data_IF_622387204355
#
_entry.id   IF_622387204355
#
_cell.length_a   1.000
_cell.length_b   1.000
_cell.length_c   1.000
_cell.angle_alpha   90.00
_cell.angle_beta   90.00
_cell.angle_gamma   90.00
#
_symmetry.space_group_name_H-M   'P 1'
#
loop_
_entity.id
_entity.type
_entity.pdbx_description
1 polymer ?
#
# COMPACT_ATOMS: atom_id res chain seq x y z
N UNK A 1 49.20 22.28 15.16
CA UNK A 1 48.99 21.12 14.87
C UNK A 1 48.05 20.17 14.74
N UNK A 2 47.29 20.17 13.57
CA UNK A 2 45.96 19.23 13.63
C UNK A 2 47.02 18.73 12.35
N UNK A 3 47.01 17.03 12.71
CA UNK A 3 47.17 16.30 11.98
C UNK A 3 46.13 15.34 10.78
N UNK A 4 46.28 15.38 9.49
CA UNK A 4 44.90 14.88 8.81
C UNK A 4 45.34 13.51 8.75
N UNK A 5 44.14 12.47 8.99
CA UNK A 5 44.22 11.08 9.19
C UNK A 5 43.29 11.27 7.55
N UNK A 6 43.97 10.68 6.76
CA UNK A 6 43.83 10.17 5.27
C UNK A 6 42.59 8.77 5.62
N UNK A 7 41.65 8.88 4.85
CA UNK A 7 40.69 7.65 4.81
C UNK A 7 40.91 7.03 3.37
N UNK A 8 41.34 6.09 3.68
CA UNK A 8 41.91 4.91 2.45
C UNK A 8 41.31 3.21 2.89
N UNK A 9 40.10 3.30 2.46
CA UNK A 9 39.26 2.26 2.84
C UNK A 9 38.09 1.77 1.74
N UNK A 10 37.90 3.02 0.93
CA UNK A 10 36.47 2.94 0.01
C UNK A 10 36.54 2.08 -1.69
N UNK A 11 38.36 1.54 -1.94
CA UNK A 11 38.33 0.80 -3.21
C UNK A 11 38.27 -0.88 -3.93
N UNK A 12 38.60 -0.85 -2.37
CA UNK A 12 38.49 -2.80 -2.90
C UNK A 12 37.36 -3.42 -2.84
N UNK A 13 35.51 -2.96 -2.23
CA UNK A 13 34.20 -3.57 -2.68
C UNK A 13 34.07 -3.67 -3.93
N UNK A 14 34.85 -2.65 -4.85
CA UNK A 14 33.88 -2.42 -6.55
C UNK A 14 34.29 -3.37 -7.37
N UNK A 15 35.94 -3.31 -7.42
CA UNK A 15 36.56 -4.57 -8.17
C UNK A 15 36.03 -6.12 -8.39
N UNK A 16 35.76 -6.14 -6.95
CA UNK A 16 35.46 -7.64 -6.90
C UNK A 16 34.11 -8.09 -7.45
N UNK A 17 33.13 -6.77 -7.15
CA UNK A 17 31.63 -7.14 -7.61
C UNK A 17 31.92 -7.35 -9.69
N UNK A 18 33.07 -6.36 -9.91
CA UNK A 18 33.02 -6.38 -11.66
C UNK A 18 33.52 -7.49 -11.74
N UNK A 19 34.70 -8.12 -11.05
CA UNK A 19 35.50 -9.04 -11.67
C UNK A 19 34.33 -10.11 -11.54
N UNK A 20 33.40 -10.40 -10.52
CA UNK A 20 32.19 -11.75 -10.84
C UNK A 20 31.28 -11.39 -11.87
N UNK A 21 30.79 -10.27 -12.15
CA UNK A 21 30.25 -10.02 -13.35
C UNK A 21 30.92 -10.19 -14.72
N UNK A 22 32.22 -10.59 -14.94
CA UNK A 22 33.15 -10.53 -16.11
C UNK A 22 33.29 -12.25 -15.98
N UNK A 23 33.20 -12.89 -15.33
CA UNK A 23 33.20 -14.23 -14.78
C UNK A 23 32.44 -15.19 -15.32
N UNK A 24 30.56 -14.38 -15.12
CA UNK A 24 29.45 -15.00 -15.88
C UNK A 24 29.56 -14.63 -17.36
N UNK A 25 30.41 -13.99 -18.01
CA UNK A 25 30.06 -14.31 -19.69
C UNK A 25 30.93 -15.11 -20.61
N UNK A 26 30.49 -16.35 -19.46
CA UNK A 26 31.09 -17.54 -20.80
C UNK A 26 30.18 -18.76 -21.32
N UNK A 27 28.81 -18.66 -20.90
CA UNK A 27 28.14 -19.70 -21.54
C UNK A 27 27.00 -19.47 -22.21
N UNK A 28 26.79 -19.93 -23.60
CA UNK A 28 26.15 -19.86 -24.57
C UNK A 28 25.02 -18.40 -25.38
N UNK A 29 25.40 -18.45 -26.24
CA UNK A 29 24.91 -17.59 -27.47
C UNK A 29 23.16 -17.91 -27.67
N UNK A 30 22.87 -18.72 -26.84
CA UNK A 30 21.28 -19.24 -26.87
C UNK A 30 20.61 -18.23 -25.95
N UNK A 31 19.73 -17.13 -26.87
CA UNK A 31 18.48 -16.43 -26.15
C UNK A 31 18.10 -17.38 -25.05
N UNK A 32 17.79 -16.84 -24.20
CA UNK A 32 17.44 -17.00 -22.93
C UNK A 32 15.61 -17.32 -22.96
N UNK A 33 14.31 -16.52 -24.09
CA UNK A 33 13.45 -16.99 -24.08
C UNK A 33 13.92 -18.47 -24.87
N UNK A 34 14.01 -18.67 -26.24
CA UNK A 34 14.13 -19.80 -26.65
C UNK A 34 14.41 -21.12 -25.91
N UNK A 35 15.67 -20.62 -24.62
CA UNK A 35 15.97 -21.75 -23.98
C UNK A 35 14.62 -22.04 -22.87
N UNK A 36 14.10 -20.89 -22.44
CA UNK A 36 12.58 -21.47 -22.23
C UNK A 36 11.77 -21.90 -22.60
N UNK A 37 12.10 -21.51 -23.89
CA UNK A 37 10.45 -21.99 -24.97
C UNK A 37 9.36 -21.13 -25.35
N UNK A 38 9.75 -19.79 -24.58
CA UNK A 38 8.33 -18.54 -24.45
C UNK A 38 9.02 -17.32 -25.45
N UNK A 39 7.89 -17.32 -26.42
CA UNK A 39 7.99 -15.72 -26.99
C UNK A 39 9.21 -14.51 -26.44
N UNK A 40 9.40 -13.86 -27.07
CA UNK A 40 10.06 -12.36 -26.08
C UNK A 40 8.84 -11.83 -25.93
N UNK A 41 8.83 -11.18 -24.53
CA UNK A 41 7.80 -10.23 -24.21
C UNK A 41 6.74 -11.05 -23.50
N UNK A 42 6.88 -12.03 -23.64
CA UNK A 42 5.55 -13.19 -22.65
C UNK A 42 5.27 -12.41 -21.66
N UNK A 43 4.13 -12.58 -20.92
CA UNK A 43 3.72 -12.40 -19.20
C UNK A 43 4.99 -12.89 -17.97
N UNK A 44 5.11 -12.35 -17.04
CA UNK A 44 5.69 -13.56 -16.13
C UNK A 44 5.18 -14.67 -15.64
N UNK A 45 3.74 -14.55 -15.78
CA UNK A 45 2.96 -15.93 -15.11
C UNK A 45 3.16 -16.99 -16.26
N UNK A 46 3.24 -16.69 -17.84
CA UNK A 46 3.67 -17.40 -18.54
C UNK A 46 4.96 -18.11 -18.33
N UNK A 47 6.03 -17.25 -18.52
CA UNK A 47 7.48 -17.22 -18.12
C UNK A 47 7.83 -18.62 -17.27
N UNK A 48 7.33 -18.35 -16.00
CA UNK A 48 7.37 -18.69 -14.58
C UNK A 48 6.48 -20.62 -14.80
N UNK A 49 5.65 -20.15 -15.48
CA UNK A 49 4.30 -21.55 -16.09
C UNK A 49 6.10 -22.89 -16.91
N UNK A 50 6.74 -21.65 -17.67
CA UNK A 50 7.15 -22.21 -18.88
C UNK A 50 8.40 -23.23 -18.06
N UNK A 51 9.22 -22.22 -16.92
CA UNK A 51 9.96 -22.66 -16.29
C UNK A 51 9.16 -23.92 -15.14
N UNK A 52 8.49 -23.85 -14.60
CA UNK A 52 7.97 -24.85 -13.87
C UNK A 52 8.07 -26.37 -14.26
N UNK A 53 7.26 -26.09 -16.01
CA UNK A 53 7.21 -27.65 -16.52
C UNK A 53 8.71 -27.62 -17.28
N UNK A 54 9.45 -27.09 -17.56
CA UNK A 54 10.92 -27.02 -17.40
C UNK A 54 11.56 -28.20 -16.30
N UNK A 55 11.24 -27.61 -15.48
CA UNK A 55 12.02 -28.19 -13.95
C UNK A 55 11.28 -29.72 -13.42
N UNK A 56 9.89 -29.90 -14.44
CA UNK A 56 9.21 -31.52 -14.21
C UNK A 56 10.15 -32.28 -15.17
N UNK A 57 10.61 -31.71 -16.74
CA UNK A 57 11.00 -32.80 -17.48
C UNK A 57 12.47 -32.70 -17.48
N UNK A 58 12.96 -31.72 -16.82
CA UNK A 58 14.61 -32.02 -16.75
C UNK A 58 15.06 -32.33 -15.37
N UNK A 59 14.44 -32.88 -14.19
CA UNK A 59 14.56 -33.33 -12.84
C UNK A 59 15.50 -34.30 -12.78
N UNK A 60 15.91 -35.28 -13.21
CA UNK A 60 17.15 -36.12 -13.59
C UNK A 60 18.55 -35.19 -14.30
N UNK A 61 18.19 -34.78 -14.90
CA UNK A 61 19.00 -33.41 -15.60
C UNK A 61 19.93 -32.29 -14.73
N UNK A 62 20.72 -32.40 -13.71
CA UNK A 62 21.24 -30.90 -13.02
C UNK A 62 21.73 -30.06 -13.35
N UNK A 63 22.74 -30.23 -14.64
CA UNK A 63 23.15 -28.99 -15.41
C UNK A 63 22.01 -28.48 -16.65
N UNK A 64 21.26 -29.02 -16.93
CA UNK A 64 20.09 -28.41 -17.67
C UNK A 64 19.15 -27.57 -16.90
N UNK A 65 18.89 -28.24 -15.58
CA UNK A 65 18.01 -27.38 -15.02
C UNK A 65 18.96 -26.24 -14.12
N UNK A 66 20.28 -26.02 -14.07
CA UNK A 66 20.87 -25.03 -13.93
C UNK A 66 20.85 -24.05 -14.90
N UNK A 67 20.95 -24.26 -16.42
CA UNK A 67 20.89 -23.99 -17.32
C UNK A 67 19.63 -22.85 -17.62
N UNK A 68 18.88 -23.51 -17.62
CA UNK A 68 17.12 -22.80 -17.12
C UNK A 68 17.15 -21.97 -16.54
N UNK A 69 17.42 -22.29 -14.78
CA UNK A 69 17.29 -21.51 -13.79
C UNK A 69 18.22 -19.90 -14.36
N UNK A 70 19.51 -20.20 -15.09
CA UNK A 70 19.88 -19.18 -15.54
C UNK A 70 19.54 -18.15 -16.39
N UNK A 71 18.66 -18.80 -17.67
CA UNK A 71 18.08 -18.33 -18.31
C UNK A 71 17.11 -17.27 -17.58
N UNK A 72 16.08 -18.23 -16.85
CA UNK A 72 14.87 -17.48 -16.01
C UNK A 72 15.54 -16.44 -15.59
N UNK A 73 16.41 -16.12 -14.65
CA UNK A 73 17.30 -15.25 -13.64
C UNK A 73 17.41 -14.32 -15.11
N UNK A 74 17.93 -14.58 -16.15
CA UNK A 74 18.56 -13.07 -17.02
C UNK A 74 17.31 -12.93 -17.58
N UNK A 75 16.50 -13.26 -18.15
CA UNK A 75 15.04 -12.90 -18.57
C UNK A 75 14.64 -11.95 -17.22
N UNK A 76 14.41 -11.56 -16.19
CA UNK A 76 13.86 -11.18 -15.02
C UNK A 76 14.74 -9.96 -14.75
N UNK A 77 15.92 -10.26 -14.64
CA UNK A 77 16.70 -9.03 -14.89
C UNK A 77 16.47 -8.12 -15.85
N UNK A 78 16.66 -8.26 -17.22
CA UNK A 78 16.65 -8.13 -18.06
C UNK A 78 15.16 -6.83 -18.20
N UNK A 79 14.40 -7.78 -17.85
CA UNK A 79 12.92 -7.17 -17.38
C UNK A 79 13.02 -5.77 -16.13
N UNK A 80 13.83 -6.38 -15.57
CA UNK A 80 13.80 -5.20 -14.23
C UNK A 80 14.83 -4.29 -14.55
N UNK A 81 15.87 -3.90 -15.27
CA UNK A 81 16.15 -3.31 -15.70
C UNK A 81 15.68 -2.59 -16.98
N UNK A 82 14.60 -3.10 -17.68
CA UNK A 82 13.98 -2.13 -18.45
C UNK A 82 12.84 -1.20 -17.95
N UNK A 83 12.46 -1.93 -16.84
CA UNK A 83 11.66 -1.10 -15.88
C UNK A 83 12.18 0.35 -15.33
N UNK A 84 13.68 0.23 -14.86
CA UNK A 84 14.22 1.16 -14.37
C UNK A 84 14.61 2.04 -15.37
N UNK A 85 14.76 2.03 -16.36
CA UNK A 85 15.01 2.62 -17.69
C UNK A 85 13.76 3.08 -18.02
N UNK A 86 12.55 3.09 -17.58
CA UNK A 86 11.33 3.76 -17.95
C UNK A 86 10.43 2.70 -19.30
N UNK A 87 11.25 2.06 -19.93
CA UNK A 87 10.42 1.03 -20.45
C UNK A 87 9.14 0.57 -20.03
N UNK A 88 8.02 0.79 -20.04
CA UNK A 88 7.43 0.16 -19.71
C UNK A 88 6.05 -0.64 -21.08
N UNK A 89 6.87 -0.62 -21.90
CA UNK A 89 5.46 -1.55 -23.35
C UNK A 89 5.35 -2.79 -22.93
N UNK A 90 5.98 -3.41 -22.33
CA UNK A 90 5.97 -4.63 -22.10
C UNK A 90 5.60 -5.56 -20.60
N UNK A 91 5.34 -4.40 -19.62
CA UNK A 91 5.26 -4.72 -18.57
C UNK A 91 3.68 -4.95 -18.07
N UNK A 92 3.10 -5.81 -17.17
CA UNK A 92 1.61 -5.98 -16.51
C UNK A 92 1.62 -4.75 -16.08
N UNK A 93 0.08 -3.76 -16.47
CA UNK A 93 -0.22 -2.89 -15.64
C UNK A 93 -0.51 -3.16 -14.13
N UNK A 94 -0.90 -4.27 -13.68
CA UNK A 94 -0.49 -4.75 -12.14
C UNK A 94 0.88 -4.43 -11.34
N UNK A 95 1.59 -4.81 -12.15
CA UNK A 95 3.32 -4.74 -11.61
C UNK A 95 3.68 -3.18 -11.76
N UNK A 96 2.96 -2.66 -13.04
CA UNK A 96 3.14 -0.90 -12.77
C UNK A 96 2.77 -0.36 -11.62
N UNK A 97 1.29 -1.05 -11.12
CA UNK A 97 0.50 0.00 -10.06
C UNK A 97 1.28 -0.48 -9.00
N UNK A 98 2.15 -1.29 -8.71
CA UNK A 98 2.91 -1.61 -7.78
C UNK A 98 4.34 -1.19 -7.60
N UNK A 99 4.89 -0.88 -8.80
CA UNK A 99 6.29 0.20 -8.63
C UNK A 99 5.98 1.86 -8.61
N UNK A 100 4.43 2.09 -9.30
CA UNK A 100 4.22 3.52 -8.43
C UNK A 100 4.45 3.88 -6.76
N UNK A 101 5.97 4.41 -6.54
CA UNK A 101 5.84 5.36 -5.23
C UNK A 101 4.79 6.17 -4.91
N UNK A 102 3.97 5.79 -4.04
CA UNK A 102 3.42 7.39 -3.75
C UNK A 102 3.51 8.41 -3.52
N UNK A 103 3.42 9.24 -3.83
CA UNK A 103 3.43 10.67 -3.58
C UNK A 103 3.98 11.47 -2.66
N UNK A 104 3.15 10.88 -1.51
CA UNK A 104 2.81 11.27 0.20
C UNK A 104 3.52 9.83 0.76
N UNK A 105 4.79 9.27 0.14
CA UNK A 105 4.96 7.93 0.94
C UNK A 105 4.51 6.76 1.48
N UNK A 106 5.24 6.00 2.80
CA UNK A 106 4.69 4.67 2.54
C UNK A 106 3.06 4.61 3.14
N UNK A 107 2.57 5.74 4.12
CA UNK A 107 1.71 6.35 4.90
C UNK A 107 0.70 7.02 4.14
N UNK A 108 0.78 7.06 2.94
CA UNK A 108 0.12 7.78 1.99
C UNK A 108 -1.36 6.54 1.90
N UNK A 109 -2.92 6.88 1.46
CA UNK A 109 -3.76 6.53 1.21
C UNK A 109 -3.62 6.31 -0.52
N UNK A 110 -3.68 5.08 -0.23
CA UNK A 110 -3.68 3.98 -1.33
C UNK A 110 -5.13 3.90 -1.64
N UNK A 111 -5.57 3.94 -3.42
CA UNK A 111 -7.34 3.23 -3.56
C UNK A 111 -6.83 1.77 -3.50
N UNK A 112 -7.94 1.64 -2.86
CA UNK A 112 -8.70 0.25 -3.12
C UNK A 112 -10.21 -0.09 -2.07
N UNK A 113 -10.48 -0.43 -3.37
CA UNK A 113 -12.48 -1.06 -3.44
C UNK A 113 -12.44 -2.20 -2.35
N UNK A 114 -12.94 -1.70 -1.08
CA UNK A 114 -13.43 -2.45 -0.68
C UNK A 114 -14.66 -3.92 -1.36
N UNK A 115 -14.51 -5.62 -0.54
CA UNK A 115 -15.60 -5.98 -1.15
C UNK A 115 -17.66 -5.23 -0.98
N UNK A 116 -18.06 -5.40 -1.64
CA UNK A 116 -19.51 -4.95 -1.42
C UNK A 116 -20.42 -5.44 -0.24
N UNK A 117 -19.82 -6.52 0.54
CA UNK A 117 -20.11 -6.82 1.63
C UNK A 117 -19.57 -5.48 2.98
N UNK A 118 -18.57 -5.34 2.94
CA UNK A 118 -17.78 -4.57 3.82
C UNK A 118 -18.21 -3.08 3.56
N UNK A 119 -18.44 -2.81 2.30
CA UNK A 119 -18.83 -1.58 1.53
C UNK A 119 -20.50 -1.19 2.48
N UNK A 120 -20.84 -2.01 2.71
CA UNK A 120 -22.57 -1.88 3.39
C UNK A 120 -22.51 -2.26 5.09
N UNK A 121 -21.16 -2.47 5.64
CA UNK A 121 -21.26 -2.56 6.93
C UNK A 121 -20.43 -1.36 7.20
N UNK A 122 -19.80 -1.18 6.25
CA UNK A 122 -18.80 0.47 6.76
C UNK A 122 -19.86 1.56 7.04
N UNK A 123 -20.84 1.57 5.90
CA UNK A 123 -21.70 2.85 5.43
C UNK A 123 -22.49 2.62 6.50
N UNK A 124 -22.90 1.46 6.91
CA UNK A 124 -24.12 0.99 8.13
C UNK A 124 -23.88 2.02 9.04
N UNK A 125 -22.41 1.66 9.74
CA UNK A 125 -21.81 2.16 10.74
C UNK A 125 -21.86 3.58 10.73
N UNK A 126 -21.25 4.15 9.98
CA UNK A 126 -21.75 5.57 9.86
C UNK A 126 -22.86 6.14 9.85
N UNK A 127 -23.92 5.77 9.23
CA UNK A 127 -25.33 6.12 9.33
C UNK A 127 -26.01 5.70 10.21
N UNK A 128 -25.75 4.39 11.21
CA UNK A 128 -26.30 4.74 12.45
C UNK A 128 -25.46 6.09 13.58
N UNK A 129 -24.30 5.87 13.58
CA UNK A 129 -23.66 7.23 14.45
C UNK A 129 -24.66 8.67 14.37
N UNK A 130 -24.61 8.79 12.98
CA UNK A 130 -25.56 9.79 12.52
C UNK A 130 -27.08 9.77 13.24
N UNK A 131 -27.30 8.67 12.92
CA UNK A 131 -28.65 8.68 13.27
C UNK A 131 -29.16 9.11 14.80
N UNK A 132 -27.97 8.13 15.61
CA UNK A 132 -27.95 8.13 16.99
C UNK A 132 -27.63 9.36 17.40
N UNK A 133 -26.91 10.19 17.03
CA UNK A 133 -26.43 11.79 16.73
C UNK A 133 -27.93 12.46 16.38
N UNK A 134 -28.27 12.21 15.71
CA UNK A 134 -29.67 13.13 15.17
C UNK A 134 -30.70 12.99 16.04
N UNK A 135 -30.80 11.84 16.37
CA UNK A 135 -32.28 11.68 17.64
C UNK A 135 -32.06 11.92 18.59
N UNK A 136 -30.39 12.23 19.06
CA UNK A 136 -29.90 12.98 20.78
C UNK A 136 -30.93 14.20 20.90
N UNK A 137 -31.81 14.04 21.95
CA UNK A 137 -31.70 15.80 22.12
C UNK A 137 -30.89 16.34 22.19
N UNK A 138 -31.04 18.02 21.86
CA UNK A 138 -29.92 18.61 21.68
C UNK A 138 -29.17 18.92 23.10
N UNK A 139 -29.98 18.98 24.14
CA UNK A 139 -29.13 19.27 25.51
C UNK A 139 -28.12 18.10 25.85
N UNK A 140 -28.07 17.13 25.71
CA UNK A 140 -27.42 15.95 25.93
C UNK A 140 -26.81 15.51 24.59
N UNK A 141 -26.60 16.08 23.60
CA UNK A 141 -25.96 15.64 22.45
C UNK A 141 -24.91 15.85 22.30
N UNK A 142 -23.86 14.92 21.97
CA UNK A 142 -22.58 14.41 22.12
C UNK A 142 -21.84 13.33 20.90
N UNK A 143 -20.27 14.01 21.00
CA UNK A 143 -19.75 13.74 19.79
C UNK A 143 -19.28 11.94 20.25
N UNK A 144 -19.97 11.54 21.10
CA UNK A 144 -19.76 10.20 21.26
C UNK A 144 -20.10 8.99 20.45
N UNK A 145 -21.14 9.33 19.63
CA UNK A 145 -21.50 8.23 18.85
C UNK A 145 -20.70 7.90 17.56
N UNK A 146 -20.37 9.24 17.17
CA UNK A 146 -18.89 9.55 15.81
C UNK A 146 -17.66 9.10 16.72
N UNK A 147 -17.24 9.37 18.03
CA UNK A 147 -15.86 8.69 18.39
C UNK A 147 -16.12 6.88 18.22
N UNK A 148 -17.37 6.12 18.49
CA UNK A 148 -17.06 4.95 18.86
C UNK A 148 -17.29 4.30 17.14
N UNK A 149 -17.98 4.87 16.56
CA UNK A 149 -17.69 4.64 14.70
C UNK A 149 -16.39 4.85 14.27
N UNK A 150 -15.86 5.60 14.72
CA UNK A 150 -14.17 5.93 14.71
C UNK A 150 -13.41 4.65 15.14
N UNK A 151 -13.39 4.14 16.33
CA UNK A 151 -12.88 2.75 16.49
C UNK A 151 -13.38 2.18 15.34
N UNK A 152 -14.42 1.72 15.69
CA UNK A 152 -14.80 0.55 14.75
C UNK A 152 -14.38 0.37 13.00
N UNK A 153 -14.40 1.77 12.69
CA UNK A 153 -13.21 2.01 11.14
C UNK A 153 -11.86 1.90 11.45
N UNK A 154 -11.16 1.93 12.42
CA UNK A 154 -9.97 1.58 12.90
C UNK A 154 -10.17 -0.37 12.63
N UNK A 155 -10.60 -0.30 13.51
CA UNK A 155 -10.48 -2.07 13.36
C UNK A 155 -11.16 -2.76 11.69
N UNK A 156 -12.05 -2.18 11.30
CA UNK A 156 -12.19 -2.28 9.99
C UNK A 156 -11.00 -2.34 8.46
N UNK A 157 -10.71 -0.81 8.67
CA UNK A 157 -9.35 -1.01 8.23
C UNK A 157 -8.43 -1.51 8.44
N UNK A 158 -8.11 -1.88 9.62
CA UNK A 158 -7.18 -3.43 9.92
C UNK A 158 -7.25 -4.33 9.17
N UNK A 159 -8.48 -5.16 9.76
CA UNK A 159 -8.64 -6.10 9.14
C UNK A 159 -8.72 -5.96 7.02
N UNK A 160 -9.21 -4.89 6.52
CA UNK A 160 -8.84 -4.58 4.93
C UNK A 160 -7.24 -4.79 4.31
N UNK A 161 -6.71 -4.44 5.43
CA UNK A 161 -5.17 -4.41 5.51
C UNK A 161 -4.61 -5.76 5.65
N UNK A 162 -5.08 -6.60 6.46
CA UNK A 162 -4.51 -8.07 6.74
C UNK A 162 -5.35 -8.40 5.37
N UNK A 163 -6.01 -8.49 4.86
CA UNK A 163 -6.90 -9.34 3.69
C UNK A 163 -5.95 -9.39 2.41
N UNK A 164 -5.39 -7.90 2.06
CA UNK A 164 -4.63 -6.97 1.10
C UNK A 164 -2.94 -7.68 1.13
N UNK A 165 -2.60 -7.38 2.17
CA UNK A 165 -1.04 -7.71 2.57
C UNK A 165 -1.31 -8.84 3.43
N UNK A 166 -1.39 -10.47 2.92
CA UNK A 166 -1.01 -11.28 4.05
C UNK A 166 0.28 -11.34 4.06
N UNK A 167 0.88 -10.56 5.56
CA UNK A 167 2.22 -10.80 6.19
C UNK A 167 3.35 -11.90 6.14
N UNK A 168 4.24 -12.75 6.23
CA UNK A 168 4.92 -13.46 6.78
C UNK A 168 4.06 -14.57 7.44
N UNK A 169 4.00 -16.07 7.79
CA UNK A 169 3.55 -16.73 8.61
C UNK A 169 4.28 -16.65 9.56
N UNK A 170 2.59 -16.72 10.70
CA UNK A 170 3.54 -16.51 12.14
C UNK A 170 4.32 -17.80 12.78
N UNK A 171 3.95 -18.92 11.91
CA UNK A 171 4.62 -20.60 11.79
C UNK A 171 5.99 -20.82 11.43
N UNK A 172 6.61 -19.16 10.48
CA UNK A 172 8.08 -19.57 10.12
C UNK A 172 8.81 -18.32 11.21
N UNK A 173 8.34 -17.30 11.49
CA UNK A 173 9.06 -16.15 11.78
C UNK A 173 7.97 -15.38 12.57
N UNK A 174 7.63 -15.77 13.90
CA UNK A 174 6.31 -14.84 14.88
C UNK A 174 7.03 -13.72 14.87
N UNK A 175 8.42 -13.06 15.41
CA UNK A 175 8.54 -11.68 15.64
C UNK A 175 8.37 -11.70 14.41
N UNK A 176 8.60 -11.57 13.45
CA UNK A 176 8.86 -10.67 11.91
C UNK A 176 6.92 -10.70 11.39
N UNK A 177 6.26 -11.42 11.71
CA UNK A 177 4.25 -11.74 12.03
C UNK A 177 4.40 -10.45 12.76
N UNK A 178 4.58 -10.53 14.21
CA UNK A 178 4.11 -9.34 14.98
C UNK A 178 4.66 -8.13 14.41
N UNK A 179 5.80 -7.89 14.10
CA UNK A 179 6.33 -6.39 13.63
C UNK A 179 5.34 -6.19 12.46
N UNK A 180 5.29 -7.06 11.48
CA UNK A 180 4.28 -6.77 10.13
C UNK A 180 2.57 -6.55 11.04
N UNK A 181 2.04 -7.24 11.59
CA UNK A 181 0.95 -6.65 11.90
C UNK A 181 0.84 -5.39 13.04
N UNK A 182 1.87 -4.81 14.27
CA UNK A 182 1.89 -3.48 14.52
C UNK A 182 1.83 -2.51 13.01
N UNK A 183 2.84 -2.74 12.05
CA UNK A 183 3.22 -1.71 11.08
C UNK A 183 1.28 -1.82 10.78
N UNK A 184 0.78 -2.42 9.85
CA UNK A 184 -0.34 -2.86 9.70
C UNK A 184 -1.37 -1.87 10.62
N UNK A 185 -1.76 -1.93 11.97
CA UNK A 185 -2.46 -1.27 12.96
C UNK A 185 -2.03 -0.18 12.75
N UNK A 186 -0.71 0.57 13.04
CA UNK A 186 -0.51 1.81 13.35
C UNK A 186 -1.06 2.72 11.94
N UNK A 187 -0.69 2.07 10.91
CA UNK A 187 -1.30 2.66 9.51
C UNK A 187 -2.77 2.84 9.38
N UNK A 188 -3.36 1.81 9.76
CA UNK A 188 -5.09 1.97 9.89
C UNK A 188 -5.02 3.05 10.92
N UNK A 189 -4.83 3.01 11.76
CA UNK A 189 -4.99 4.03 13.05
C UNK A 189 -4.65 5.99 12.82
N UNK A 190 -3.10 5.73 12.09
CA UNK A 190 -2.88 7.17 11.52
C UNK A 190 -3.88 7.21 10.13
N UNK A 191 -4.26 6.43 9.39
CA UNK A 191 -5.15 7.53 8.23
C UNK A 191 -6.70 7.46 9.04
N UNK A 192 -7.57 6.46 9.90
CA UNK A 192 -8.69 6.80 10.27
C UNK A 192 -8.62 8.25 11.29
N UNK A 193 -7.39 8.02 11.63
CA UNK A 193 -7.52 9.11 13.29
C UNK A 193 -7.28 10.69 12.35
N UNK A 194 -5.93 10.44 11.34
CA UNK A 194 -5.92 11.34 10.72
C UNK A 194 -7.10 11.96 9.90
N UNK A 195 -8.17 11.47 9.27
CA UNK A 195 -9.30 11.70 8.55
C UNK A 195 -9.69 12.08 9.07
N UNK A 196 -10.18 11.58 10.45
CA UNK A 196 -11.01 12.42 11.96
C UNK A 196 -10.64 13.39 12.43
N UNK A 197 -9.39 13.54 12.39
CA UNK A 197 -8.80 15.47 13.13
C UNK A 197 -8.94 15.83 11.85
N UNK A 198 -8.89 15.58 10.97
CA UNK A 198 -8.69 16.52 9.65
C UNK A 198 -9.99 16.90 9.37
N UNK A 199 -11.11 16.32 9.26
CA UNK A 199 -12.09 16.13 9.00
C UNK A 199 -13.40 17.00 10.17
N UNK A 200 -13.05 16.87 11.22
CA UNK A 200 -13.31 17.27 12.78
C UNK A 200 -12.31 18.91 12.66
N UNK A 201 -11.39 18.75 12.58
CA UNK A 201 -11.27 20.58 12.65
C UNK A 201 -11.87 20.83 11.43
N UNK A 202 -11.68 20.79 9.83
CA UNK A 202 -12.15 21.36 9.00
C UNK A 202 -14.07 22.15 9.38
N UNK A 203 -14.65 20.41 9.52
CA UNK A 203 -16.08 20.87 9.84
C UNK A 203 -16.45 21.89 10.82
N UNK A 204 -15.70 22.27 12.23
CA UNK A 204 -15.64 23.43 12.74
C UNK A 204 -14.95 24.41 13.01
N UNK A 205 -13.63 24.47 12.43
CA UNK A 205 -12.75 26.07 11.63
C UNK A 205 -13.35 26.48 10.45
N UNK A 206 -13.47 25.80 9.29
CA UNK A 206 -14.05 26.65 8.31
C UNK A 206 -15.31 27.17 7.82
N UNK A 207 -16.44 26.49 8.57
CA UNK A 207 -17.92 27.87 8.09
C UNK A 207 -17.64 28.76 8.92
N UNK A 208 -16.66 28.92 10.45
CA UNK A 208 -16.67 30.15 10.83
C UNK A 208 -15.49 31.02 10.09
N UNK A 209 -14.75 30.74 9.54
CA UNK A 209 -13.94 31.00 8.94
C UNK A 209 -14.51 31.93 7.67
N UNK A 210 -15.66 31.34 6.88
CA UNK A 210 -16.38 31.76 5.93
C UNK A 210 -17.46 32.66 6.53
N UNK A 211 -18.11 32.94 7.54
CA UNK A 211 -19.11 33.52 8.12
C UNK A 211 -18.22 34.89 8.74
N UNK A 212 -17.22 34.29 9.22
CA UNK A 212 -16.07 36.09 9.46
C UNK A 212 -15.70 36.70 8.20
N UNK A 213 -15.13 36.01 7.22
CA UNK A 213 -14.79 36.54 6.08
C UNK A 213 -15.68 37.25 5.25
N UNK A 214 -17.55 36.91 5.03
CA UNK A 214 -18.51 37.80 4.52
C UNK A 214 -18.96 38.47 5.56
N UNK A 215 -18.46 38.47 6.82
CA UNK A 215 -19.11 39.65 7.81
C UNK A 215 -20.56 38.99 8.04
N UNK A 216 -20.74 37.81 8.01
CA UNK A 216 -22.19 37.23 8.15
C UNK A 216 -22.09 36.65 9.60
N UNK A 217 -23.50 36.97 10.62
CA UNK A 217 -23.88 36.54 11.89
C UNK A 217 -24.19 34.48 11.56
N UNK A 218 -23.61 34.08 12.68
CA UNK A 218 -23.30 32.40 12.09
C UNK A 218 -24.70 32.48 12.69
N UNK A 219 -25.98 31.52 11.66
CA UNK A 219 -27.10 31.14 11.93
C UNK A 219 -27.38 30.33 13.26
N UNK A 220 -28.27 30.93 14.00
CA UNK A 220 -28.39 30.22 15.39
C UNK A 220 -28.91 28.47 15.17
N UNK A 221 -29.63 28.34 14.22
CA UNK A 221 -29.87 26.60 13.70
C UNK A 221 -28.53 26.26 13.56
N UNK A 222 -27.75 26.80 12.83
CA UNK A 222 -26.68 26.19 12.44
C UNK A 222 -26.07 25.73 13.89
N UNK A 223 -25.91 26.59 14.98
CA UNK A 223 -24.87 26.42 15.94
C UNK A 223 -25.68 25.43 16.99
N UNK A 224 -27.40 25.30 17.13
CA UNK A 224 -27.85 24.34 17.84
C UNK A 224 -27.77 22.51 17.05
N UNK A 225 -27.34 22.87 15.72
CA UNK A 225 -27.29 21.47 15.20
C UNK A 225 -25.45 21.42 14.82
N UNK A 226 -24.62 21.72 15.35
CA UNK A 226 -23.55 21.74 14.50
C UNK A 226 -23.02 20.25 15.09
N UNK A 227 -23.54 20.00 16.00
CA UNK A 227 -22.75 17.96 16.39
C UNK A 227 -23.21 17.56 15.15
N UNK A 228 -24.61 17.49 15.21
CA UNK A 228 -25.61 16.30 13.65
C UNK A 228 -24.11 16.68 12.47
N UNK A 229 -24.33 18.30 11.96
CA UNK A 229 -23.25 18.43 10.78
C UNK A 229 -21.60 17.70 11.14
N UNK A 230 -21.57 18.08 11.67
CA UNK A 230 -20.08 17.72 12.82
C UNK A 230 -20.11 16.15 12.12
N UNK A 231 -20.86 15.39 12.69
CA UNK A 231 -21.06 14.13 12.65
C UNK A 231 -21.34 13.64 11.47
N UNK A 232 -22.14 14.13 11.18
CA UNK A 232 -22.45 14.07 8.97
C UNK A 232 -21.47 13.20 8.33
N UNK A 233 -20.65 14.84 8.41
CA UNK A 233 -19.16 15.04 7.31
C UNK A 233 -18.42 13.80 7.89
N UNK A 234 -18.22 13.85 8.79
CA UNK A 234 -16.78 13.12 9.28
C UNK A 234 -17.12 11.51 9.25
N UNK A 235 -18.65 11.13 9.39
CA UNK A 235 -19.19 9.61 9.15
C UNK A 235 -18.91 9.34 7.68
N UNK A 236 -19.37 10.22 6.84
CA UNK A 236 -19.40 10.45 5.60
C UNK A 236 -17.59 10.19 4.92
N UNK A 237 -16.61 11.01 5.36
CA UNK A 237 -15.36 10.76 5.36
C UNK A 237 -14.69 9.83 5.30
N UNK A 238 -15.17 8.88 6.64
CA UNK A 238 -14.86 7.68 7.49
C UNK A 238 -15.19 6.24 6.46
N UNK A 239 -16.36 6.70 6.18
CA UNK A 239 -17.27 5.16 5.30
C UNK A 239 -16.17 5.56 3.83
N UNK A 240 -16.35 6.46 3.08
CA UNK A 240 -15.52 7.01 1.80
C UNK A 240 -14.02 6.03 2.05
N UNK A 241 -13.38 6.78 3.01
CA UNK A 241 -11.93 6.38 3.42
C UNK A 241 -11.85 4.83 3.57
N UNK A 242 -12.83 4.15 4.11
CA UNK A 242 -12.94 2.72 4.15
C UNK A 242 -13.30 1.94 3.27
N UNK A 243 -13.84 2.29 2.66
CA UNK A 243 -14.78 1.73 1.25
C UNK A 243 -13.48 1.65 0.36
N UNK A 244 -12.77 2.76 0.14
CA UNK A 244 -12.08 3.38 -1.39
C UNK A 244 -10.75 3.62 -1.04
N UNK A 245 -9.92 3.49 0.24
CA UNK A 245 -8.52 3.60 0.61
C UNK A 245 -8.01 2.57 1.36
N UNK A 246 -6.87 2.21 1.40
CA UNK A 246 -6.13 1.91 2.09
C UNK A 246 -5.03 2.21 3.08
#
# INVERSE_FOLDING_TARGET
MFGARRATGLSRGASQVARASAAAGGASDADPWKALGVPQGADADAIKKALDRKKLLYKSEPEKLAAMETAYESIVQASLQARLRGDVSSVDSRVLKADTVPLFGPWAPIPSEAPLKDKKVNVAISVAAFFVTLFTPGQIRTLQPIIYATIFHVFRMFMKLVDVDPGPSANIDKDAAVRHNNKRFFRSFALVIGTFAVTLGATYYVPNIIFEMFKVKVPVWYLLNQEVFVTGVVATALAWLTCFYR
#
